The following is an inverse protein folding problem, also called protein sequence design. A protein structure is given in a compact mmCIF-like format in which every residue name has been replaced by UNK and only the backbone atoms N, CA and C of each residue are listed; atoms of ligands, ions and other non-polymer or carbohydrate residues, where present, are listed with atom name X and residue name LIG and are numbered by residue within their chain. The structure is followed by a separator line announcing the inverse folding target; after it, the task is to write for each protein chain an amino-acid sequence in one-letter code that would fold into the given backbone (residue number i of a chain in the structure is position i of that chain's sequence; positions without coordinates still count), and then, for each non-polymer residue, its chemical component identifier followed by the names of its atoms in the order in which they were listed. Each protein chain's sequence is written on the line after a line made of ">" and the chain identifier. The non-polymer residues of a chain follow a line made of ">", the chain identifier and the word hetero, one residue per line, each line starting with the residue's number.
data_IF_373570020520
#
_entry.id   IF_373570020520
#
_cell.length_a   1.000
_cell.length_b   1.000
_cell.length_c   1.000
_cell.angle_alpha   90.00
_cell.angle_beta   90.00
_cell.angle_gamma   90.00
#
_symmetry.space_group_name_H-M   'P 1'
#
loop_
_entity.id
_entity.type
_entity.pdbx_description
1 polymer ?
#
# COMPACT_ATOMS: atom_id res chain seq x y z
N UNK A 1 -5.33 8.39 8.00
CA UNK A 1 -5.90 8.91 7.05
C UNK A 1 -5.14 10.58 6.47
N UNK A 2 -4.52 11.01 7.28
CA UNK A 2 -3.65 12.27 7.16
C UNK A 2 -2.64 11.69 6.11
N UNK A 3 -1.85 11.16 6.56
CA UNK A 3 -0.69 11.19 5.61
C UNK A 3 -1.69 10.41 4.02
N UNK A 4 -2.45 9.53 4.00
CA UNK A 4 -3.15 9.22 2.28
C UNK A 4 -3.53 10.70 2.18
N UNK A 5 -4.08 11.62 2.74
CA UNK A 5 -4.68 12.72 2.32
C UNK A 5 -3.38 13.80 2.11
N UNK A 6 -2.27 13.46 2.27
CA UNK A 6 -1.13 14.73 2.35
C UNK A 6 -0.43 13.88 0.66
N UNK A 7 0.09 12.74 0.48
CA UNK A 7 -0.28 12.19 -0.16
C UNK A 7 -0.52 12.39 -1.73
N UNK A 8 -1.91 12.32 -1.59
CA UNK A 8 -2.95 12.29 -2.41
C UNK A 8 -2.94 13.94 -3.00
N UNK A 9 -3.09 15.00 -2.18
CA UNK A 9 -2.53 16.01 -2.13
C UNK A 9 -1.10 16.58 -2.60
N UNK A 10 -0.78 16.22 -2.53
CA UNK A 10 0.83 16.49 -3.19
C UNK A 10 0.90 15.38 -4.48
N UNK A 11 0.71 14.32 -4.90
CA UNK A 11 0.34 14.08 -6.11
C UNK A 11 -0.30 14.85 -6.80
N UNK A 12 -1.84 15.01 -6.41
CA UNK A 12 -2.56 16.09 -7.24
C UNK A 12 -1.74 17.47 -7.60
N UNK A 13 -0.97 18.36 -6.86
CA UNK A 13 -0.20 19.00 -6.86
C UNK A 13 0.69 19.53 -8.28
N UNK A 14 1.73 17.87 -7.92
CA UNK A 14 2.88 17.47 -8.57
C UNK A 14 2.08 17.68 -10.42
N UNK A 15 0.94 17.17 -10.51
CA UNK A 15 0.72 16.59 -11.90
C UNK A 15 0.23 17.51 -12.14
N UNK A 16 -0.69 18.77 -11.97
CA UNK A 16 -1.06 19.80 -11.68
C UNK A 16 0.11 20.91 -12.49
N UNK A 17 1.20 20.78 -11.78
CA UNK A 17 2.30 21.97 -12.02
C UNK A 17 3.40 21.17 -13.40
N UNK A 18 3.62 19.73 -13.35
CA UNK A 18 3.53 18.86 -14.97
C UNK A 18 3.10 19.43 -16.08
N UNK A 19 1.95 19.35 -15.95
CA UNK A 19 0.94 19.89 -17.07
C UNK A 19 1.69 21.36 -17.60
N UNK A 20 1.37 22.00 -16.21
CA UNK A 20 1.75 23.30 -16.70
C UNK A 20 2.74 23.82 -17.23
N UNK A 21 3.88 23.14 -16.73
CA UNK A 21 5.18 23.20 -17.24
C UNK A 21 5.19 22.75 -18.73
N UNK A 22 4.56 21.65 -18.97
CA UNK A 22 4.35 21.45 -20.63
C UNK A 22 3.88 22.05 -21.49
N UNK A 23 2.67 22.98 -21.07
CA UNK A 23 1.88 23.74 -21.88
C UNK A 23 2.64 24.85 -22.08
N UNK A 24 3.52 25.46 -21.22
CA UNK A 24 4.61 26.41 -20.92
C UNK A 24 5.93 26.32 -22.09
N UNK A 25 5.98 24.86 -22.52
CA UNK A 25 7.05 24.60 -23.62
C UNK A 25 8.36 24.33 -23.02
N UNK A 26 8.12 24.18 -21.12
CA UNK A 26 9.73 23.75 -20.80
C UNK A 26 9.23 22.82 -19.68
N UNK A 27 9.39 21.77 -20.14
CA UNK A 27 9.19 20.60 -19.04
C UNK A 27 10.48 20.38 -17.97
N UNK A 28 9.61 19.95 -16.87
CA UNK A 28 10.25 20.12 -15.80
C UNK A 28 10.63 18.47 -15.91
N UNK A 29 11.63 18.09 -16.01
CA UNK A 29 11.63 16.13 -16.12
C UNK A 29 11.70 15.91 -14.36
N UNK A 30 12.39 16.34 -13.46
CA UNK A 30 12.42 15.67 -12.41
C UNK A 30 11.15 15.68 -11.62
N UNK A 31 9.84 16.34 -12.33
CA UNK A 31 8.61 16.69 -11.02
C UNK A 31 7.87 15.53 -11.53
N UNK A 32 7.78 15.23 -12.95
CA UNK A 32 7.81 13.39 -12.69
C UNK A 32 8.00 12.46 -12.12
N UNK A 33 9.17 12.60 -11.57
CA UNK A 33 10.00 11.99 -10.76
C UNK A 33 9.31 12.02 -9.45
N UNK A 34 8.92 13.50 -8.87
CA UNK A 34 8.39 13.38 -7.61
C UNK A 34 6.68 13.16 -7.59
N UNK A 35 6.09 13.14 -8.96
CA UNK A 35 4.71 12.79 -9.08
C UNK A 35 4.87 11.17 -9.17
N UNK A 36 5.49 10.63 -9.07
CA UNK A 36 5.34 9.10 -9.51
C UNK A 36 6.05 8.48 -7.80
N UNK A 37 6.43 9.41 -7.06
CA UNK A 37 7.10 9.13 -5.95
C UNK A 37 5.67 9.10 -4.94
N UNK A 38 5.15 10.42 -5.08
CA UNK A 38 3.76 10.76 -4.46
C UNK A 38 2.83 9.66 -4.24
N UNK A 39 2.41 9.06 -6.05
CA UNK A 39 1.71 7.93 -6.33
C UNK A 39 1.97 6.36 -5.68
N UNK A 40 3.33 6.20 -5.80
CA UNK A 40 3.83 5.00 -4.81
C UNK A 40 3.60 4.93 -3.64
N UNK A 41 3.88 5.95 -2.80
CA UNK A 41 3.66 6.21 -1.61
C UNK A 41 2.25 6.17 -1.25
N UNK A 42 1.53 6.89 -1.82
CA UNK A 42 -0.09 7.42 -1.76
C UNK A 42 -0.67 6.27 -1.99
N UNK A 43 -0.30 5.44 -2.89
CA UNK A 43 -1.05 3.95 -3.36
C UNK A 43 -0.89 3.01 -1.90
N UNK A 44 0.60 2.84 -1.52
CA UNK A 44 0.70 1.37 -0.55
C UNK A 44 0.41 1.94 0.65
N UNK A 45 0.41 3.54 1.28
CA UNK A 45 -0.02 3.72 2.16
C UNK A 45 -2.03 3.56 2.60
N UNK A 46 -2.16 4.03 1.60
CA UNK A 46 -3.45 3.45 1.01
C UNK A 46 -4.47 2.39 1.32
N UNK A 47 -3.13 1.20 0.43
CA UNK A 47 -3.16 0.10 0.87
C UNK A 47 -3.20 -0.52 2.20
N UNK A 48 -2.49 0.19 2.93
CA UNK A 48 -2.06 -0.43 4.19
C UNK A 48 -3.45 -0.09 5.33
N UNK A 49 -4.02 1.20 4.85
CA UNK A 49 -5.21 2.05 5.86
C UNK A 49 -6.20 1.23 5.28
N UNK A 50 -6.64 0.96 4.28
CA UNK A 50 -8.03 0.19 3.70
C UNK A 50 -8.03 -1.21 4.16
N UNK A 51 -6.81 -2.03 4.79
CA UNK A 51 -6.32 -3.04 5.48
C UNK A 51 -6.61 -2.95 6.39
N UNK A 52 -6.46 -1.62 7.61
CA UNK A 52 -6.54 -1.49 8.78
C UNK A 52 -8.13 -1.52 9.04
N UNK A 53 -8.74 -0.93 7.96
CA UNK A 53 -10.46 -0.81 8.04
C UNK A 53 -11.03 -1.67 7.61
N UNK A 54 -10.53 -2.96 7.87
CA UNK A 54 -11.59 -3.95 7.32
C UNK A 54 -12.54 -3.85 6.13
N UNK A 55 -12.15 -2.95 5.30
CA UNK A 55 -12.78 -2.19 3.81
C UNK A 55 -12.89 -3.61 2.56
N UNK A 56 -12.13 -4.77 2.70
CA UNK A 56 -12.45 -5.99 1.91
C UNK A 56 -14.14 -6.04 1.98
N UNK A 57 -14.70 -5.23 1.21
CA UNK A 57 -16.41 -4.99 1.32
C UNK A 57 -16.30 -6.34 0.48
N UNK A 58 -16.01 -6.85 -0.61
CA UNK A 58 -16.27 -8.01 -0.93
C UNK A 58 -16.87 -9.53 -0.63
N UNK A 59 -15.13 -9.74 0.67
CA UNK A 59 -15.45 -10.63 1.29
C UNK A 59 -16.44 -10.65 2.62
N UNK A 60 -16.72 -9.44 2.92
CA UNK A 60 -17.63 -9.23 4.02
C UNK A 60 -19.35 -9.49 3.08
N UNK A 61 -19.45 -9.03 2.26
CA UNK A 61 -20.73 -9.14 1.43
C UNK A 61 -21.20 -10.75 1.47
N UNK A 62 -20.07 -11.64 0.67
CA UNK A 62 -20.10 -13.10 1.42
C UNK A 62 -19.73 -13.75 2.48
N UNK A 63 -19.74 -13.23 3.23
CA UNK A 63 -19.63 -13.37 4.45
C UNK A 63 -20.75 -14.00 5.24
N UNK A 64 -21.11 -12.12 4.92
CA UNK A 64 -22.60 -12.32 5.55
C UNK A 64 -23.41 -12.94 4.92
N UNK A 65 -23.37 -13.73 4.17
CA UNK A 65 -24.26 -14.70 3.54
C UNK A 65 -24.02 -16.06 4.02
N UNK A 66 -22.83 -16.32 4.86
CA UNK A 66 -22.53 -17.57 4.86
C UNK A 66 -22.57 -17.78 6.86
N UNK A 67 -23.31 -18.27 7.65
CA UNK A 67 -23.52 -18.86 8.78
C UNK A 67 -22.57 -19.21 9.64
N UNK A 68 -21.86 -19.35 10.71
CA UNK A 68 -21.52 -20.60 11.70
C UNK A 68 -19.95 -20.38 10.99
N UNK A 69 -19.31 -21.48 11.64
CA UNK A 69 -17.91 -22.10 11.59
C UNK A 69 -17.57 -21.99 9.54
N UNK A 70 -18.40 -21.42 8.97
CA UNK A 70 -17.79 -21.59 7.36
C UNK A 70 -17.92 -20.39 7.48
N UNK A 71 -18.30 -19.06 7.85
CA UNK A 71 -17.89 -17.96 7.53
C UNK A 71 -16.74 -17.86 8.37
N UNK A 72 -15.84 -18.26 9.66
CA UNK A 72 -14.83 -17.97 10.29
C UNK A 72 -13.35 -19.02 9.54
N UNK A 73 -14.01 -19.81 8.86
CA UNK A 73 -13.20 -20.47 7.44
C UNK A 73 -12.78 -19.83 6.77
N UNK A 74 -13.81 -18.52 5.90
CA UNK A 74 -13.61 -17.87 4.77
C UNK A 74 -13.00 -16.82 5.78
N UNK A 75 -13.25 -16.27 6.54
CA UNK A 75 -12.41 -14.99 7.13
C UNK A 75 -11.01 -15.06 7.41
N UNK A 76 -10.76 -16.38 8.06
CA UNK A 76 -9.23 -16.70 8.01
C UNK A 76 -8.42 -16.96 7.00
N UNK A 77 -9.06 -17.63 6.18
CA UNK A 77 -8.14 -17.73 4.70
C UNK A 77 -7.61 -16.63 4.41
N UNK A 78 -9.23 -15.77 3.87
CA UNK A 78 -8.55 -14.56 3.57
C UNK A 78 -7.62 -13.78 3.98
N UNK A 79 -7.99 -14.10 5.40
CA UNK A 79 -6.43 -13.13 6.21
C UNK A 79 -5.16 -13.60 5.83
N UNK A 80 -5.34 -15.23 5.88
CA UNK A 80 -3.78 -15.51 5.50
C UNK A 80 -3.32 -15.41 4.15
N UNK A 81 -4.52 -15.57 3.22
CA UNK A 81 -3.84 -14.75 1.79
C UNK A 81 -3.52 -13.20 2.13
N UNK A 82 -3.93 -12.34 2.52
CA UNK A 82 -3.51 -11.21 2.50
C UNK A 82 -1.84 -10.99 3.54
N UNK A 83 -1.94 -11.80 4.75
CA UNK A 83 -0.26 -12.12 5.11
C UNK A 83 0.50 -12.64 4.52
N UNK A 84 0.40 -13.99 3.72
CA UNK A 84 1.16 -14.39 2.68
C UNK A 84 1.62 -13.25 1.10
N UNK A 85 0.89 -12.37 1.32
CA UNK A 85 0.82 -11.71 0.04
C UNK A 85 1.46 -10.34 0.68
N UNK A 86 1.70 -10.27 2.07
CA UNK A 86 2.55 -8.89 2.73
C UNK A 86 4.05 -9.51 2.94
N UNK A 87 4.44 -10.81 3.48
CA UNK A 87 5.10 -11.29 3.77
C UNK A 87 5.88 -11.34 2.27
N UNK A 88 5.49 -12.01 0.83
CA UNK A 88 5.97 -11.71 -0.20
C UNK A 88 6.27 -10.01 -0.68
N UNK A 89 6.09 -9.23 -0.10
CA UNK A 89 6.15 -7.80 -0.51
C UNK A 89 7.01 -7.32 0.36
N UNK A 90 7.17 -7.82 1.72
CA UNK A 90 8.44 -7.65 2.14
C UNK A 90 9.64 -8.43 1.50
N UNK A 91 9.54 -9.25 1.61
CA UNK A 91 10.69 -10.32 0.86
C UNK A 91 11.72 -9.70 -0.53
N UNK A 92 10.47 -9.56 -1.87
CA UNK A 92 11.15 -9.21 -3.09
C UNK A 92 11.46 -8.12 -3.10
N UNK A 93 10.41 -7.16 -1.90
CA UNK A 93 10.98 -5.66 -1.61
C UNK A 93 12.12 -5.28 -1.26
N UNK A 94 12.25 -5.81 -0.58
CA UNK A 94 14.26 -5.93 0.29
C UNK A 94 14.81 -6.46 -0.60
N UNK A 95 14.82 -7.23 -1.34
CA UNK A 95 15.74 -7.36 -2.39
C UNK A 95 15.91 -6.57 -3.32
N UNK A 96 14.84 -6.53 -4.10
CA UNK A 96 14.75 -5.37 -5.07
C UNK A 96 15.02 -4.33 -4.51
N UNK A 97 15.61 -3.40 -3.22
CA UNK A 97 15.79 -2.51 -2.99
C UNK A 97 17.32 -2.68 -2.42
N UNK A 98 17.96 -3.80 -2.19
CA UNK A 98 19.03 -3.95 -1.59
C UNK A 98 19.79 -3.94 -3.31
N UNK A 99 19.40 -4.96 -4.08
CA UNK A 99 19.89 -5.75 -5.41
C UNK A 99 19.96 -4.28 -6.00
N UNK A 100 19.08 -3.75 -6.56
CA UNK A 100 18.48 -2.80 -7.79
C UNK A 100 18.64 -1.72 -7.36
N UNK A 101 18.11 -1.04 -5.89
CA UNK A 101 17.74 -0.17 -6.22
C UNK A 101 18.90 1.16 -5.50
N UNK A 102 19.94 0.35 -5.06
CA UNK A 102 21.13 1.26 -5.15
C UNK A 102 22.14 1.42 -5.84
N UNK A 103 21.76 0.26 -6.56
CA UNK A 103 22.60 0.55 -7.72
C UNK A 103 22.25 1.39 -9.15
N UNK A 104 21.08 1.69 -8.96
CA UNK A 104 20.14 2.07 -9.91
C UNK A 104 20.22 3.73 -9.63
N UNK A 105 20.75 4.46 -10.79
CA UNK A 105 19.98 6.16 -10.63
C UNK A 105 19.00 6.30 -11.15
N UNK A 106 18.30 7.48 -10.85
CA UNK A 106 17.25 7.51 -11.49
C UNK A 106 17.45 8.81 -12.58
N UNK A 107 17.54 9.15 -13.46
CA UNK A 107 17.48 10.12 -14.58
C UNK A 107 16.03 11.31 -14.55
N UNK A 108 16.18 12.79 -14.40
CA UNK A 108 17.25 13.26 -14.36
C UNK A 108 18.57 13.49 -13.39
N UNK A 109 17.57 13.43 -11.96
CA UNK A 109 17.73 13.82 -10.51
C UNK A 109 18.73 13.03 -9.92
N UNK A 110 18.91 12.14 -10.64
CA UNK A 110 20.50 10.92 -9.85
C UNK A 110 20.56 10.53 -8.60
N UNK A 111 19.16 10.45 -8.12
CA UNK A 111 18.57 10.19 -6.76
C UNK A 111 18.82 8.27 -7.09
N UNK A 112 18.90 7.63 -5.95
CA UNK A 112 18.85 6.38 -6.00
C UNK A 112 17.24 5.85 -6.22
N UNK A 113 17.21 4.95 -6.74
CA UNK A 113 16.31 3.81 -7.26
C UNK A 113 15.54 3.41 -5.85
N UNK A 114 16.38 2.65 -4.81
CA UNK A 114 15.69 2.78 -3.17
C UNK A 114 14.95 3.62 -2.75
N UNK A 115 14.97 5.07 -2.79
CA UNK A 115 13.55 5.50 -2.55
C UNK A 115 12.15 4.96 -2.61
N UNK A 116 11.83 4.75 -4.48
CA UNK A 116 10.73 4.55 -4.38
C UNK A 116 10.45 2.63 -3.77
N UNK A 117 11.72 1.91 -4.20
CA UNK A 117 11.52 0.67 -3.74
C UNK A 117 11.22 0.07 -2.17
N UNK A 118 12.08 1.05 -1.44
CA UNK A 118 11.52 1.04 -0.10
C UNK A 118 10.39 1.46 0.28
N UNK A 119 9.13 1.52 -0.19
CA UNK A 119 7.90 2.24 -0.25
C UNK A 119 7.09 0.64 -0.12
N UNK A 120 7.60 -0.59 -0.85
CA UNK A 120 7.19 -1.90 -0.97
C UNK A 120 7.13 -2.67 0.39
N UNK A 121 8.26 -2.78 1.07
CA UNK A 121 8.53 -3.75 1.95
C UNK A 121 8.26 -2.82 3.01
N UNK A 122 8.20 -1.30 3.26
CA UNK A 122 7.60 -0.85 4.03
C UNK A 122 6.16 -1.04 4.39
N UNK A 123 5.79 -1.08 3.18
CA UNK A 123 4.04 -1.22 2.64
C UNK A 123 3.51 -2.49 3.58
N UNK A 124 4.04 -3.66 3.05
CA UNK A 124 4.35 -4.92 3.49
C UNK A 124 4.32 -5.11 4.82
N UNK A 125 5.43 -4.43 5.84
CA UNK A 125 5.15 -4.74 7.29
C UNK A 125 3.90 -4.14 7.90
N UNK A 126 3.41 -3.12 7.29
CA UNK A 126 2.52 -2.09 8.05
C UNK A 126 1.51 -3.01 7.69
N UNK A 127 0.94 -3.65 6.14
CA UNK A 127 -0.02 -4.44 6.14
C UNK A 127 -0.03 -5.29 6.98
N UNK A 128 1.00 -6.37 6.98
CA UNK A 128 1.47 -7.74 8.08
C UNK A 128 1.05 -7.61 9.29
N UNK A 129 1.39 -6.44 9.67
CA UNK A 129 1.11 -6.27 11.31
C UNK A 129 -0.40 -5.77 11.59
N UNK A 130 -0.80 -5.00 10.79
CA UNK A 130 -2.41 -5.04 11.01
C UNK A 130 -3.50 -6.36 10.64
N UNK A 131 -2.66 -6.90 9.75
CA UNK A 131 -3.44 -8.34 9.78
C UNK A 131 -3.44 -9.39 11.05
N UNK A 132 -2.04 -9.74 11.07
CA UNK A 132 -1.78 -10.02 12.66
C UNK A 132 -2.56 -9.58 14.10
N UNK A 133 -2.64 -8.16 13.99
CA UNK A 133 -3.51 -7.60 15.21
C UNK A 133 -5.29 -8.17 14.69
N UNK A 134 -5.45 -8.08 13.53
CA UNK A 134 -6.77 -8.40 12.93
C UNK A 134 -6.94 -10.37 13.56
N UNK A 135 -5.67 -11.26 13.22
CA UNK A 135 -5.94 -12.29 13.58
C UNK A 135 -5.79 -12.76 14.56
N UNK A 136 -5.23 -11.70 15.27
CA UNK A 136 -5.32 -11.69 17.20
C UNK A 136 -6.49 -11.25 17.68
N UNK A 137 -7.08 -10.39 17.48
CA UNK A 137 -8.45 -9.92 17.85
C UNK A 137 -9.28 -10.51 17.80
N UNK A 138 -9.72 -11.07 15.90
CA UNK A 138 -10.69 -11.60 15.72
C UNK A 138 -10.89 -13.09 16.62
N UNK A 139 -9.48 -13.73 16.85
CA UNK A 139 -9.22 -15.31 17.69
C UNK A 139 -10.13 -14.90 19.30
N UNK A 140 -9.87 -13.86 19.80
CA UNK A 140 -10.35 -13.63 21.13
C UNK A 140 -11.71 -12.57 21.23
N UNK A 141 -11.63 -12.15 20.12
CA UNK A 141 -13.67 -11.88 20.49
C UNK A 141 -14.69 -12.18 19.53
N UNK A 142 -14.21 -13.57 18.67
CA UNK A 142 -15.49 -14.38 17.62
C UNK A 142 -15.89 -13.45 17.22
N UNK A 143 -14.84 -13.35 16.04
CA UNK A 143 -15.44 -12.44 14.52
C UNK A 143 -16.74 -11.72 14.69
N UNK A 144 -17.66 -11.75 15.34
CA UNK A 144 -19.32 -11.13 15.61
C UNK A 144 -19.35 -9.53 15.65
N UNK A 145 -18.44 -9.32 16.21
CA UNK A 145 -18.89 -8.02 17.29
C UNK A 145 -17.82 -6.72 16.22
N UNK A 146 -18.97 -6.28 14.57
CA UNK A 146 -18.74 -5.51 14.22
C UNK A 146 -19.57 -5.27 12.97
N UNK A 147 -20.84 -5.81 13.54
CA UNK A 147 -21.95 -4.64 12.48
C UNK A 147 -21.94 -3.19 13.06
#
# INVERSE_FOLDING_TARGET
>A
MILCGIAITGFTVTVTCDIVTRMLSRPWLWLQEVTMTFFIYGVFIGAAAATRRNDHLYLAAIAESLRGRKRLALELFARLVVLGVALSFVWFGSLNTLDGGFKSLRMPSMTPLASLYVAIPFCGVLVALFTLEQIVNGWKNGFEDRA
#
